data_IF_313848329918
#
_entry.id   IF_313848329918
#
_cell.length_a   1.000
_cell.length_b   1.000
_cell.length_c   1.000
_cell.angle_alpha   90.00
_cell.angle_beta   90.00
_cell.angle_gamma   90.00
#
_symmetry.space_group_name_H-M   'P 1'
#
loop_
_entity.id
_entity.type
_entity.pdbx_description
1 polymer ?
#
# COMPACT_ATOMS: atom_id res chain seq x y z
N UNK A 1 -2.09 6.27 -14.59
CA UNK A 1 -3.00 5.78 -13.28
C UNK A 1 -2.40 4.40 -12.54
N UNK A 2 -1.77 4.23 -11.35
CA UNK A 2 -1.47 3.25 -10.77
C UNK A 2 -2.22 3.11 -9.38
N UNK A 3 -3.06 2.06 -9.59
CA UNK A 3 -4.13 1.13 -9.05
C UNK A 3 -2.76 0.36 -7.86
N UNK A 4 -2.35 0.35 -6.92
CA UNK A 4 -1.16 -0.54 -6.11
C UNK A 4 -2.60 -0.89 -4.76
N UNK A 5 -2.43 -2.16 -4.84
CA UNK A 5 -2.93 -2.85 -3.35
C UNK A 5 -1.52 -3.45 -2.98
N UNK A 6 -1.01 -2.06 -1.91
CA UNK A 6 0.26 -2.52 -1.79
C UNK A 6 0.35 -3.49 -0.15
N UNK A 7 1.22 -4.64 -0.46
CA UNK A 7 1.83 -5.48 0.35
C UNK A 7 2.73 -4.79 0.62
N UNK A 8 3.01 -3.69 1.71
CA UNK A 8 3.63 -2.99 2.71
C UNK A 8 3.78 -3.57 3.87
N UNK A 9 5.38 -3.42 3.85
CA UNK A 9 6.33 -4.42 5.24
C UNK A 9 5.54 -2.55 6.11
N UNK A 10 5.39 -3.55 7.23
CA UNK A 10 5.22 -2.60 8.88
C UNK A 10 6.96 -2.99 9.25
N UNK A 11 7.12 -1.89 10.27
CA UNK A 11 8.10 -2.20 11.39
C UNK A 11 8.28 -3.48 11.95
N UNK A 12 7.53 -4.45 11.36
CA UNK A 12 7.74 -5.81 12.03
C UNK A 12 8.06 -6.92 11.25
N UNK A 13 8.20 -7.91 11.88
CA UNK A 13 9.03 -9.16 10.83
C UNK A 13 8.20 -9.89 10.84
N UNK A 14 7.88 -9.91 9.48
CA UNK A 14 6.83 -10.82 8.43
C UNK A 14 7.30 -11.82 7.46
N UNK A 15 6.87 -12.73 7.84
CA UNK A 15 6.97 -14.33 7.66
C UNK A 15 6.85 -14.47 6.00
N UNK A 16 5.81 -13.55 5.08
CA UNK A 16 5.99 -13.89 3.57
C UNK A 16 7.35 -13.30 3.31
N UNK A 17 7.34 -11.50 3.70
CA UNK A 17 8.93 -11.50 3.32
C UNK A 17 10.40 -12.51 3.02
N UNK A 18 10.22 -12.86 4.55
CA UNK A 18 11.30 -13.31 5.23
C UNK A 18 11.58 -15.06 4.04
N UNK A 19 10.48 -15.27 3.56
CA UNK A 19 10.63 -16.70 2.22
C UNK A 19 10.97 -15.73 1.28
N UNK A 20 9.76 -15.05 0.93
CA UNK A 20 10.74 -14.38 -0.71
C UNK A 20 12.42 -13.84 -1.18
N UNK A 21 12.23 -13.40 0.09
CA UNK A 21 13.64 -12.22 0.16
C UNK A 21 14.50 -13.06 1.13
N UNK A 22 15.03 -13.93 1.42
CA UNK A 22 15.41 -14.72 2.94
C UNK A 22 16.59 -14.76 2.83
N UNK A 23 17.52 -13.34 1.82
CA UNK A 23 18.85 -12.78 1.59
C UNK A 23 18.94 -11.64 2.19
N UNK A 24 17.63 -10.74 2.50
CA UNK A 24 16.78 -9.80 2.92
C UNK A 24 15.84 -9.83 3.97
N UNK A 25 16.05 -10.51 4.97
CA UNK A 25 14.55 -10.46 6.17
C UNK A 25 14.35 -9.65 6.79
N UNK A 26 14.91 -8.26 6.62
CA UNK A 26 15.04 -7.26 7.72
C UNK A 26 14.03 -6.32 6.85
N UNK A 27 13.19 -5.38 7.33
CA UNK A 27 12.03 -4.51 7.25
C UNK A 27 12.24 -3.19 7.00
N UNK A 28 13.76 -3.14 6.58
CA UNK A 28 14.13 -1.93 6.35
C UNK A 28 14.89 -2.01 4.35
N UNK A 29 14.59 -3.24 4.01
CA UNK A 29 14.49 -3.31 2.41
C UNK A 29 13.17 -2.26 1.74
N UNK A 30 13.91 -1.64 0.59
CA UNK A 30 13.08 -0.25 0.22
C UNK A 30 11.51 -0.97 -0.38
N UNK A 31 12.21 -2.12 -0.99
CA UNK A 31 10.91 -3.25 -1.91
C UNK A 31 9.56 -3.28 -1.18
N UNK A 32 10.53 -3.73 0.84
CA UNK A 32 9.43 -4.11 1.43
C UNK A 32 8.38 -2.64 1.50
N UNK A 33 8.95 -1.80 2.19
CA UNK A 33 9.12 -0.55 2.81
C UNK A 33 9.42 0.80 2.46
N UNK A 34 8.62 1.59 1.01
CA UNK A 34 9.62 1.96 0.69
C UNK A 34 9.35 3.44 1.57
N UNK A 35 8.64 3.43 2.49
CA UNK A 35 9.01 4.42 3.40
C UNK A 35 10.30 4.81 4.25
N UNK A 36 11.10 3.67 4.01
CA UNK A 36 12.11 3.87 4.83
C UNK A 36 13.23 4.36 4.08
N UNK A 37 13.10 4.75 2.94
CA UNK A 37 13.49 5.24 2.19
C UNK A 37 13.29 6.52 1.30
N UNK A 38 12.57 7.29 2.14
CA UNK A 38 11.54 8.57 1.29
C UNK A 38 12.38 9.33 0.04
N UNK A 39 13.64 9.17 -0.25
CA UNK A 39 14.08 9.71 -1.65
C UNK A 39 13.48 8.81 -2.68
N UNK A 40 13.30 7.60 -2.07
CA UNK A 40 12.83 6.63 -3.43
C UNK A 40 11.23 7.20 -3.66
N UNK A 41 10.52 7.09 -2.71
CA UNK A 41 9.01 8.24 -2.94
C UNK A 41 8.66 9.12 -3.84
N UNK A 42 10.17 10.18 -3.89
CA UNK A 42 10.07 11.59 -4.49
C UNK A 42 10.43 11.40 -6.18
N UNK A 43 10.68 9.98 -6.41
CA UNK A 43 10.95 9.69 -7.54
C UNK A 43 10.33 8.85 -8.26
N UNK A 44 9.19 8.31 -7.86
CA UNK A 44 7.73 7.92 -8.64
C UNK A 44 7.36 8.47 -10.06
N UNK A 45 7.25 7.55 -10.80
CA UNK A 45 7.37 8.56 -12.10
C UNK A 45 5.84 8.60 -12.78
N UNK A 46 4.95 8.41 -11.74
CA UNK A 46 3.28 8.29 -11.76
C UNK A 46 2.88 9.49 -11.17
N UNK A 47 1.84 10.06 -11.90
CA UNK A 47 0.94 11.47 -11.64
C UNK A 47 0.13 11.10 -10.81
N UNK A 48 -0.38 10.23 -10.78
CA UNK A 48 -1.91 9.77 -9.83
C UNK A 48 -1.71 8.12 -9.08
N UNK A 49 -1.83 7.97 -8.42
CA UNK A 49 -2.02 6.82 -7.04
C UNK A 49 -3.35 6.34 -6.47
N UNK A 50 -3.87 5.44 -6.45
CA UNK A 50 -5.09 5.24 -5.80
C UNK A 50 -4.67 3.91 -4.68
N UNK A 51 -4.91 3.91 -3.68
CA UNK A 51 -5.26 3.69 -2.49
C UNK A 51 -5.88 2.62 -2.62
N UNK A 52 -6.64 1.31 -1.97
CA UNK A 52 -7.63 0.89 -1.95
C UNK A 52 -7.24 -0.36 -0.64
N UNK A 53 -8.28 0.32 0.59
CA UNK A 53 -7.90 -0.82 1.59
C UNK A 53 -9.31 -1.12 1.92
N UNK A 54 -9.29 -2.75 2.89
CA UNK A 54 -10.21 -2.97 3.41
C UNK A 54 -10.73 -2.06 4.79
N UNK A 55 -11.73 -1.87 5.58
CA UNK A 55 -12.10 -1.23 6.86
C UNK A 55 -11.55 -2.78 7.67
N UNK A 56 -11.94 -4.08 7.53
CA UNK A 56 -11.57 -4.90 8.25
C UNK A 56 -10.17 -5.52 7.88
N UNK A 57 -9.70 -5.23 7.23
CA UNK A 57 -8.23 -5.41 6.55
C UNK A 57 -7.44 -5.78 7.73
N UNK A 58 -6.85 -6.46 8.10
CA UNK A 58 -5.55 -6.75 9.22
C UNK A 58 -4.42 -6.47 9.09
N UNK A 59 -4.13 -6.17 7.73
CA UNK A 59 -2.90 -5.11 7.20
C UNK A 59 -3.54 -4.02 7.26
N UNK A 60 -4.58 -3.10 7.25
CA UNK A 60 -5.18 -2.03 6.87
C UNK A 60 -4.35 -0.86 7.10
N UNK A 61 -3.97 -0.66 8.37
CA UNK A 61 -2.90 0.60 8.59
C UNK A 61 -1.76 0.73 7.80
N UNK A 62 -1.31 -0.27 7.16
CA UNK A 62 0.01 -0.26 5.96
C UNK A 62 -0.64 0.37 4.88
N UNK A 63 -1.70 0.35 4.29
CA UNK A 63 -2.10 1.31 3.45
C UNK A 63 -2.63 2.98 3.83
N UNK A 64 -2.47 2.76 5.01
CA UNK A 64 -2.76 4.37 5.85
C UNK A 64 -0.62 4.79 5.83
N UNK A 65 -0.19 4.26 6.27
CA UNK A 65 1.22 4.54 6.60
C UNK A 65 1.67 4.96 5.17
N UNK A 66 1.53 4.39 4.32
CA UNK A 66 1.98 4.83 2.79
C UNK A 66 1.36 5.78 2.17
N UNK A 67 -0.16 5.95 2.46
CA UNK A 67 -0.44 7.31 2.28
C UNK A 67 0.02 8.40 2.65
N UNK A 68 0.36 8.84 3.96
CA UNK A 68 1.06 9.59 4.49
C UNK A 68 2.81 9.58 4.26
N UNK A 69 3.70 8.71 3.76
CA UNK A 69 4.45 8.72 3.27
C UNK A 69 4.40 9.52 2.15
N UNK A 70 3.40 9.48 1.47
CA UNK A 70 3.58 10.13 -0.45
C UNK A 70 3.44 11.55 0.00
N UNK A 71 1.83 12.00 1.21
CA UNK A 71 1.91 13.08 1.46
C UNK A 71 2.64 14.22 2.23
N UNK A 72 3.78 13.47 2.83
CA UNK A 72 5.00 14.34 3.29
C UNK A 72 5.66 14.43 2.54
N UNK A 73 6.30 13.59 2.25
CA UNK A 73 7.31 13.24 1.49
C UNK A 73 7.65 13.17 0.00
N UNK A 74 7.67 14.75 -0.27
CA UNK A 74 8.57 15.13 -1.53
C UNK A 74 8.04 14.56 -3.03
N UNK A 75 7.24 13.84 -3.37
CA UNK A 75 6.04 13.24 -4.70
C UNK A 75 5.15 14.28 -4.95
N UNK A 76 5.21 15.13 -5.74
CA UNK A 76 4.37 15.90 -6.60
C UNK A 76 3.10 15.83 -7.38
N UNK A 77 2.88 14.01 -7.36
CA UNK A 77 1.42 13.53 -7.57
C UNK A 77 0.26 14.23 -7.00
N UNK A 78 -0.48 12.97 -6.94
CA UNK A 78 -1.94 12.90 -6.76
C UNK A 78 -2.10 11.45 -6.07
N UNK A 79 -2.41 11.71 -4.55
CA UNK A 79 -2.62 10.24 -3.97
C UNK A 79 -3.78 10.32 -3.58
N UNK A 80 -4.81 9.60 -3.78
CA UNK A 80 -6.07 9.25 -3.12
C UNK A 80 -6.06 7.13 -2.28
N UNK A 81 -6.73 7.88 -0.92
CA UNK A 81 -6.64 6.74 -0.24
C UNK A 81 -8.50 6.13 -0.11
N UNK A 82 -8.94 4.66 -0.91
CA UNK A 82 -10.19 4.61 -0.69
C UNK A 82 -10.31 3.77 0.47
N UNK A 83 -11.20 3.92 1.24
CA UNK A 83 -11.11 2.65 2.47
C UNK A 83 -12.64 2.45 2.67
N UNK A 84 -13.10 0.97 2.05
CA UNK A 84 -14.10 -0.05 2.25
C UNK A 84 -14.85 -0.10 3.51
N UNK A 85 -15.65 0.20 3.68
CA UNK A 85 -15.46 -0.27 5.47
C UNK A 85 -16.73 -1.86 5.27
N UNK A 86 -16.13 -2.43 6.22
CA UNK A 86 -16.39 -4.33 6.74
C UNK A 86 -16.14 -4.97 5.84
N UNK A 87 -14.93 -4.32 4.60
CA UNK A 87 -14.27 -5.48 3.71
C UNK A 87 -12.87 -6.10 4.05
N UNK A 88 -12.87 -7.13 4.20
CA UNK A 88 -11.56 -7.60 4.68
C UNK A 88 -10.42 -7.53 3.34
N UNK A 89 -8.98 -7.77 4.04
CA UNK A 89 -8.01 -8.25 2.97
C UNK A 89 -8.10 -9.02 1.61
N UNK A 90 -7.59 -8.28 0.50
CA UNK A 90 -8.06 -8.52 -0.88
C UNK A 90 -9.40 -9.27 -1.51
N UNK A 91 -10.06 -7.92 -0.70
CA UNK A 91 -11.89 -8.08 -1.21
C UNK A 91 -12.04 -7.65 -2.51
N UNK A 92 -11.16 -6.78 -2.90
CA UNK A 92 -11.33 -6.98 -4.69
C UNK A 92 -11.28 -7.94 -5.60
N UNK A 93 -10.71 -9.21 -5.06
CA UNK A 93 -10.39 -10.20 -5.67
C UNK A 93 -11.74 -11.31 -6.06
N UNK A 94 -13.05 -10.79 -5.33
CA UNK A 94 -14.31 -11.09 -5.16
C UNK A 94 -15.04 -9.97 -6.72
N UNK A 95 -14.25 -10.40 -8.04
CA UNK A 95 -15.09 -9.40 -9.10
C UNK A 95 -16.76 -8.82 -8.74
N UNK A 96 -17.71 -9.38 -8.13
CA UNK A 96 -18.95 -9.10 -7.91
C UNK A 96 -19.00 -8.01 -6.82
N UNK A 97 -17.97 -6.89 -6.39
CA UNK A 97 -18.21 -6.02 -5.53
C UNK A 97 -17.54 -5.19 -5.63
N UNK A 98 -16.14 -5.08 -6.52
CA UNK A 98 -15.44 -3.77 -6.88
C UNK A 98 -15.91 -3.10 -7.94
N UNK A 99 -16.34 -3.29 -8.63
CA UNK A 99 -17.19 -2.58 -9.88
C UNK A 99 -18.44 -1.59 -9.44
N UNK A 100 -19.15 -2.48 -8.14
CA UNK A 100 -20.20 -1.80 -7.64
C UNK A 100 -19.99 -0.67 -6.63
N UNK A 101 -18.86 -0.86 -6.07
CA UNK A 101 -18.63 0.00 -4.86
C UNK A 101 -17.08 1.13 -4.94
N UNK A 102 -16.85 0.99 -6.27
CA UNK A 102 -15.51 1.91 -7.16
C UNK A 102 -16.66 3.39 -7.75
N UNK A 103 -17.67 2.83 -8.01
CA UNK A 103 -19.02 3.54 -8.75
C UNK A 103 -19.71 4.85 -8.22
N UNK A 104 -19.18 4.56 -6.73
CA UNK A 104 -19.67 6.03 -5.78
C UNK A 104 -18.51 6.50 -4.78
#
# INVERSE_FOLDING_TARGET
MVIVHPYFGSNWPDTIWAYCCPENPKTDDPRFNPAVHLSLLSKLVCSKILICIGGKDFIRYRGWTYYEALKKYGWKGEVEIKETQGEEHVFFIWISQLVRKLRH
#
